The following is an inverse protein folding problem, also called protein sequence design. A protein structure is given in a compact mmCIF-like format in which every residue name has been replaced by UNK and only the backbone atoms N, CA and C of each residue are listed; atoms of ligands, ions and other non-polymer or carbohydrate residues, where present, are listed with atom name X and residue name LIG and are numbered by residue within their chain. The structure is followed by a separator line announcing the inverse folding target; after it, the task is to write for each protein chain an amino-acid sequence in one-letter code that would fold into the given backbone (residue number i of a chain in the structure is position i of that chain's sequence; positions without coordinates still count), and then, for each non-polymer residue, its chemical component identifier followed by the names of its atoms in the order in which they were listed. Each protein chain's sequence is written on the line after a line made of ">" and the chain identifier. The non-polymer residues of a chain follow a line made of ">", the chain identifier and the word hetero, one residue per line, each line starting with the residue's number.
data_IF_276466880204
#
_entry.id   IF_276466880204
#
_cell.length_a   1.000
_cell.length_b   1.000
_cell.length_c   1.000
_cell.angle_alpha   90.00
_cell.angle_beta   90.00
_cell.angle_gamma   90.00
#
_symmetry.space_group_name_H-M   'P 1'
#
loop_
_entity.id
_entity.type
_entity.pdbx_description
1 polymer ?
#
# COMPACT_ATOMS: atom_id res chain seq x y z
N UNK A 1 12.54 -7.54 -8.90
CA UNK A 1 11.51 -6.56 -8.58
C UNK A 1 12.45 -6.37 -7.39
N UNK A 2 12.30 -4.75 -6.66
CA UNK A 2 12.67 -4.27 -5.44
C UNK A 2 11.67 -5.36 -4.45
N UNK A 3 12.51 -5.28 -3.47
CA UNK A 3 11.51 -6.52 -2.53
C UNK A 3 10.53 -5.86 -1.54
N UNK A 4 10.64 -4.52 -1.18
CA UNK A 4 9.97 -3.79 -0.31
C UNK A 4 8.35 -3.72 -1.40
N UNK A 5 8.40 -3.60 -2.80
CA UNK A 5 7.08 -3.00 -4.14
C UNK A 5 6.65 -4.81 -4.15
N UNK A 6 7.35 -5.94 -4.00
CA UNK A 6 6.78 -6.89 -4.86
C UNK A 6 5.69 -7.57 -4.06
N UNK A 7 4.62 -7.43 -5.24
CA UNK A 7 3.50 -7.51 -4.29
C UNK A 7 3.19 -9.35 -4.17
N UNK A 8 2.30 -9.55 -3.28
CA UNK A 8 2.57 -10.70 -1.84
C UNK A 8 2.29 -12.06 -2.83
N UNK A 9 1.46 -11.70 -4.14
CA UNK A 9 1.59 -13.64 -5.07
C UNK A 9 2.52 -13.31 -5.70
N UNK A 10 3.77 -12.50 -6.31
CA UNK A 10 4.66 -12.33 -6.92
C UNK A 10 6.06 -12.70 -5.54
N UNK A 11 5.97 -12.43 -4.40
CA UNK A 11 6.39 -13.23 -3.69
C UNK A 11 6.35 -14.63 -2.89
N UNK A 12 4.90 -14.90 -3.27
CA UNK A 12 4.31 -16.60 -3.03
C UNK A 12 4.54 -17.42 -4.66
N UNK A 13 5.74 -16.41 -5.44
CA UNK A 13 6.06 -17.24 -6.98
C UNK A 13 5.21 -17.38 -8.17
N UNK A 14 3.81 -16.76 -7.53
CA UNK A 14 2.79 -16.85 -8.80
C UNK A 14 3.23 -15.57 -9.94
N UNK A 15 3.03 -15.87 -10.69
CA UNK A 15 3.54 -15.36 -12.09
C UNK A 15 2.89 -13.72 -12.16
N UNK A 16 3.65 -12.93 -12.72
CA UNK A 16 3.53 -11.37 -12.69
C UNK A 16 2.38 -10.98 -13.52
N UNK A 17 1.47 -10.30 -13.16
CA UNK A 17 0.09 -9.96 -13.74
C UNK A 17 -0.07 -8.36 -13.79
N UNK A 18 -0.74 -7.46 -14.34
CA UNK A 18 -1.16 -6.06 -14.09
C UNK A 18 -1.60 -5.86 -13.06
N UNK A 19 -2.26 -6.61 -12.19
CA UNK A 19 -2.78 -6.48 -10.89
C UNK A 19 -2.02 -6.04 -9.91
N UNK A 20 -0.45 -7.41 -10.11
CA UNK A 20 0.52 -7.08 -9.45
C UNK A 20 1.61 -5.59 -9.55
N UNK A 21 1.42 -5.08 -10.76
CA UNK A 21 2.04 -3.73 -11.08
C UNK A 21 1.03 -2.61 -10.29
N UNK A 22 -0.29 -2.70 -9.88
CA UNK A 22 -1.40 -1.70 -9.03
C UNK A 22 -0.70 -1.59 -7.98
N UNK A 23 -0.53 -3.07 -7.31
CA UNK A 23 -0.12 -3.83 -5.97
C UNK A 23 1.29 -3.10 -5.54
N UNK A 24 2.25 -3.66 -6.46
CA UNK A 24 3.45 -2.37 -6.11
C UNK A 24 3.53 -0.70 -6.51
N UNK A 25 2.61 -0.64 -7.23
CA UNK A 25 2.54 1.27 -6.70
C UNK A 25 1.69 1.76 -5.90
N UNK A 26 0.61 0.86 -4.93
CA UNK A 26 -0.03 1.02 -3.79
C UNK A 26 1.39 1.29 -2.52
N UNK A 27 2.39 0.18 -2.97
CA UNK A 27 3.24 -0.25 -1.75
C UNK A 27 4.43 0.83 -2.33
N UNK A 28 4.38 1.65 -3.11
CA UNK A 28 5.31 2.74 -3.27
C UNK A 28 5.05 3.59 -2.54
N UNK A 29 3.25 4.03 -2.90
CA UNK A 29 2.71 5.24 -2.06
C UNK A 29 3.40 5.64 -1.08
N UNK A 30 2.76 4.08 0.32
CA UNK A 30 2.70 3.88 1.11
C UNK A 30 4.22 4.16 1.81
N UNK A 31 5.20 3.50 1.27
CA UNK A 31 6.43 3.88 1.26
C UNK A 31 6.77 5.55 1.31
N UNK A 32 6.02 5.89 0.74
CA UNK A 32 6.84 7.32 0.61
C UNK A 32 5.95 8.63 1.51
N UNK A 33 5.09 7.64 1.85
CA UNK A 33 3.81 8.65 2.93
C UNK A 33 4.69 8.30 4.59
N UNK A 34 5.18 6.92 4.69
CA UNK A 34 5.53 6.56 6.04
C UNK A 34 6.74 6.32 5.96
N UNK A 35 8.01 6.57 5.36
CA UNK A 35 9.76 6.61 5.18
C UNK A 35 10.04 7.85 4.58
N UNK A 36 9.49 7.73 3.23
CA UNK A 36 10.34 9.17 2.33
C UNK A 36 9.91 10.40 2.86
N UNK A 37 8.68 10.80 3.07
CA UNK A 37 8.40 11.98 3.97
C UNK A 37 9.07 12.51 4.78
N UNK A 38 9.52 11.66 6.06
CA UNK A 38 10.40 11.95 7.16
C UNK A 38 11.85 12.50 6.97
N UNK A 39 12.60 11.98 5.78
CA UNK A 39 13.80 12.92 5.10
C UNK A 39 13.26 14.02 4.64
N UNK A 40 12.48 14.60 4.11
CA UNK A 40 12.00 15.67 3.22
C UNK A 40 11.27 16.88 4.60
N UNK A 41 11.16 18.06 4.34
CA UNK A 41 10.02 19.01 5.19
C UNK A 41 9.08 19.02 5.70
N UNK A 42 8.48 17.68 4.98
CA UNK A 42 7.20 17.36 5.48
C UNK A 42 6.96 16.46 6.68
N UNK A 43 7.75 16.70 7.48
CA UNK A 43 8.19 16.07 8.95
C UNK A 43 7.85 17.20 9.90
N UNK A 44 8.18 18.58 9.38
CA UNK A 44 8.33 19.74 10.31
C UNK A 44 8.83 19.61 11.24
N UNK A 45 8.24 19.92 12.43
CA UNK A 45 8.99 19.64 14.07
C UNK A 45 8.48 17.87 14.69
N UNK A 46 8.17 17.49 14.09
CA UNK A 46 7.45 15.70 14.09
C UNK A 46 8.74 15.12 13.78
N UNK A 47 8.63 13.73 14.46
CA UNK A 47 9.43 13.51 14.84
C UNK A 47 9.05 11.89 13.90
N UNK A 48 10.26 10.62 13.55
CA UNK A 48 9.84 9.22 12.62
C UNK A 48 9.34 8.89 13.90
N UNK A 49 8.28 7.61 13.59
CA UNK A 49 8.24 6.63 14.49
C UNK A 49 9.67 5.60 14.94
N UNK A 50 10.45 5.49 15.99
CA UNK A 50 11.06 5.07 16.43
C UNK A 50 12.02 3.35 15.31
N UNK A 51 10.84 3.06 15.36
CA UNK A 51 10.28 1.89 14.39
C UNK A 51 9.29 1.51 13.29
N UNK A 52 9.64 1.48 12.32
CA UNK A 52 8.61 1.80 11.37
C UNK A 52 8.44 -0.17 10.99
N UNK A 53 6.83 -0.46 10.95
CA UNK A 53 6.20 -1.37 10.12
C UNK A 53 6.65 -1.99 8.82
N UNK A 54 6.95 -1.17 8.17
CA UNK A 54 7.52 -1.06 6.88
C UNK A 54 8.99 -1.37 6.76
N UNK A 55 9.83 -2.27 7.72
CA UNK A 55 10.78 -2.27 7.80
C UNK A 55 10.57 -3.98 8.08
N UNK A 56 9.61 -4.59 8.41
CA UNK A 56 8.87 -6.14 7.87
C UNK A 56 9.05 -6.38 6.18
N UNK A 57 9.13 -5.67 5.63
CA UNK A 57 9.11 -5.32 4.04
C UNK A 57 10.06 -5.12 3.52
N UNK A 58 11.36 -5.33 4.35
CA UNK A 58 12.75 -5.47 3.59
C UNK A 58 13.53 -6.39 4.30
N UNK A 59 12.93 -7.02 5.08
CA UNK A 59 14.14 -8.00 5.74
C UNK A 59 13.61 -9.53 6.36
N UNK A 60 14.21 -10.41 6.07
CA UNK A 60 13.42 -11.86 6.60
C UNK A 60 13.56 -12.68 4.97
N UNK A 61 12.42 -13.62 4.77
CA UNK A 61 12.30 -14.73 3.84
C UNK A 61 10.90 -14.08 2.91
N UNK A 62 10.89 -14.09 1.46
CA UNK A 62 9.80 -13.98 0.32
C UNK A 62 8.36 -14.35 1.18
N UNK A 63 8.16 -15.65 2.57
CA UNK A 63 6.97 -15.81 2.98
C UNK A 63 7.15 -14.93 3.83
N UNK A 64 7.74 -14.71 5.00
CA UNK A 64 7.50 -13.44 5.92
C UNK A 64 6.99 -12.32 5.58
N UNK A 65 7.93 -11.73 4.68
CA UNK A 65 7.40 -10.57 3.98
C UNK A 65 6.20 -10.41 3.42
N UNK A 66 5.43 -11.36 2.47
CA UNK A 66 3.99 -11.85 2.10
C UNK A 66 3.17 -11.70 3.33
N UNK A 67 3.36 -12.37 4.27
CA UNK A 67 2.66 -12.52 5.11
C UNK A 67 2.86 -10.89 6.32
N UNK A 68 3.60 -10.53 6.25
CA UNK A 68 3.61 -9.10 6.85
C UNK A 68 2.98 -7.99 5.85
N UNK A 69 3.32 -8.21 4.90
CA UNK A 69 2.42 -7.49 3.71
C UNK A 69 0.36 -7.78 4.04
N UNK A 70 0.63 -8.93 3.96
CA UNK A 70 -1.00 -9.70 3.98
C UNK A 70 -1.98 -8.92 5.36
N UNK A 71 -1.04 -8.88 6.47
CA UNK A 71 -1.45 -8.33 7.64
C UNK A 71 -2.00 -7.14 7.71
N UNK A 72 -0.78 -6.16 6.90
CA UNK A 72 -0.86 -4.73 6.98
C UNK A 72 -2.15 -4.55 5.79
N UNK A 73 -2.65 -5.13 5.17
CA UNK A 73 -3.51 -4.91 3.84
C UNK A 73 -5.19 -5.21 4.58
N UNK A 74 -5.18 -5.41 5.27
CA UNK A 74 -6.43 -5.53 6.93
C UNK A 74 -6.55 -4.26 6.89
N UNK A 75 -7.75 -4.01 6.88
CA UNK A 75 -8.12 -2.56 7.77
C UNK A 75 -7.56 -1.91 8.63
N UNK A 76 -7.93 -2.49 9.74
CA UNK A 76 -6.65 -2.12 11.06
C UNK A 76 -5.18 -1.81 10.40
N UNK A 77 -4.62 -2.90 9.85
CA UNK A 77 -3.47 -3.12 9.64
C UNK A 77 -2.99 -2.01 8.84
N UNK A 78 -3.73 -1.79 7.61
CA UNK A 78 -3.15 -0.62 6.99
C UNK A 78 -3.94 0.88 7.90
N UNK A 79 -4.15 0.85 8.84
CA UNK A 79 -4.61 2.22 9.95
C UNK A 79 -3.49 2.23 10.44
N UNK A 80 -2.49 1.15 10.98
CA UNK A 80 -1.32 1.14 11.82
C UNK A 80 -0.46 1.59 10.58
N UNK A 81 -0.16 1.19 9.62
CA UNK A 81 0.73 1.69 8.75
C UNK A 81 0.48 3.40 8.47
N UNK A 82 -0.72 3.74 7.85
CA UNK A 82 -1.10 4.76 8.27
C UNK A 82 -0.30 6.03 9.06
N UNK A 83 -0.83 5.51 10.19
CA UNK A 83 -0.38 6.19 11.80
C UNK A 83 1.47 6.28 11.44
N UNK A 84 2.40 6.08 10.84
CA UNK A 84 3.24 6.42 10.27
C UNK A 84 3.76 7.41 9.85
N UNK A 85 2.68 8.11 9.34
CA UNK A 85 2.66 9.62 7.98
C UNK A 85 2.49 10.79 8.97
N UNK A 86 3.57 11.27 8.60
CA UNK A 86 3.51 12.54 9.44
C UNK A 86 2.61 13.25 8.97
N UNK A 87 1.85 13.76 10.06
CA UNK A 87 0.04 14.95 9.67
C UNK A 87 -0.26 15.24 8.28
N UNK A 88 0.92 16.28 7.69
CA UNK A 88 0.69 16.50 6.52
C UNK A 88 0.09 15.43 5.57
N UNK A 89 0.21 14.79 5.90
CA UNK A 89 -0.47 13.18 4.90
C UNK A 89 -1.59 12.91 5.09
N UNK A 90 -2.41 13.18 6.11
CA UNK A 90 -3.36 12.49 6.79
C UNK A 90 -4.53 13.00 5.42
N UNK A 91 -4.42 14.14 4.54
CA UNK A 91 -5.52 13.97 3.38
C UNK A 91 -5.00 12.67 2.04
N UNK A 92 -4.09 12.18 2.32
CA UNK A 92 -3.83 10.96 1.95
C UNK A 92 -4.54 9.91 2.56
N UNK A 93 -4.83 9.72 3.54
CA UNK A 93 -5.05 7.96 4.46
C UNK A 93 -6.51 7.91 3.78
N UNK A 94 -7.70 8.91 3.09
CA UNK A 94 -8.86 7.86 2.70
C UNK A 94 -8.56 7.62 1.31
N UNK A 95 -7.36 7.93 0.32
CA UNK A 95 -6.89 7.20 -0.71
C UNK A 95 -6.48 6.22 -0.60
N UNK A 96 -5.45 5.91 0.46
CA UNK A 96 -5.18 4.88 1.03
C UNK A 96 -5.86 3.19 0.67
N UNK A 97 -7.26 3.97 1.89
CA UNK A 97 -8.27 3.05 2.75
C UNK A 97 -9.04 2.72 0.71
N UNK A 98 -9.17 3.73 0.30
CA UNK A 98 -9.86 3.17 -1.08
C UNK A 98 -9.29 2.37 -1.99
N UNK A 99 -7.87 2.92 -2.08
CA UNK A 99 -6.93 1.87 -2.78
C UNK A 99 -7.32 -0.02 -2.71
N UNK A 100 -6.83 -0.30 -1.20
CA UNK A 100 -7.22 -0.94 -0.48
C UNK A 100 -8.23 -1.47 -0.48
N UNK A 101 -9.30 -1.08 -0.64
CA UNK A 101 -10.42 -1.70 -1.11
C UNK A 101 -10.97 -2.21 -2.23
N UNK A 102 -10.41 -1.49 -3.17
CA UNK A 102 -10.04 -1.76 -4.24
C UNK A 102 -9.33 -2.71 -4.71
N UNK A 103 -8.19 -3.20 -4.29
CA UNK A 103 -7.24 -4.12 -4.82
C UNK A 103 -7.54 -5.72 -3.67
N UNK A 104 -8.22 -5.46 -2.83
CA UNK A 104 -7.84 -6.70 -1.56
C UNK A 104 -9.25 -6.80 -1.08
N UNK A 105 -10.35 -6.12 -1.16
CA UNK A 105 -11.85 -6.43 -0.88
C UNK A 105 -12.33 -5.77 0.34
N UNK A 106 -13.16 -5.60 0.38
CA UNK A 106 -14.23 -5.30 1.77
C UNK A 106 -14.48 -6.51 2.41
N UNK A 107 -14.67 -7.65 2.43
CA UNK A 107 -14.46 -8.85 3.44
C UNK A 107 -13.57 -8.66 4.33
N UNK A 108 -13.61 -10.28 5.32
CA UNK A 108 -13.02 -10.21 6.03
C UNK A 108 -11.72 -11.32 5.56
N UNK A 109 -12.16 -12.11 3.64
CA UNK A 109 -10.92 -12.73 3.31
C UNK A 109 -10.55 -11.59 2.17
N UNK A 110 -8.84 -11.27 2.31
CA UNK A 110 -8.22 -10.36 1.11
C UNK A 110 -8.60 -10.99 -0.15
N UNK A 111 -8.74 -10.23 -1.15
CA UNK A 111 -8.38 -10.70 -2.34
C UNK A 111 -7.21 -10.62 -2.90
N UNK A 112 -6.13 -11.34 -2.96
CA UNK A 112 -5.13 -11.24 -3.71
C UNK A 112 -4.63 -11.77 -4.92
N UNK A 113 -5.44 -12.43 -5.67
CA UNK A 113 -5.59 -13.19 -7.13
C UNK A 113 -5.58 -11.95 -8.18
N UNK A 114 -4.85 -12.16 -8.93
CA UNK A 114 -5.63 -11.29 -10.00
C UNK A 114 -7.08 -11.64 -10.53
N UNK A 115 -8.36 -10.95 -10.97
CA UNK A 115 -9.82 -11.55 -11.28
C UNK A 115 -9.35 -12.07 -13.04
N UNK A 116 -10.56 -12.54 -13.31
CA UNK A 116 -10.53 -12.91 -14.93
C UNK A 116 -11.27 -11.60 -15.48
N UNK A 117 -11.85 -10.77 -14.77
CA UNK A 117 -12.42 -9.41 -15.38
C UNK A 117 -11.23 -8.55 -16.46
N UNK A 118 -11.80 -7.88 -16.73
CA UNK A 118 -10.86 -6.98 -17.74
C UNK A 118 -10.05 -5.80 -16.63
N UNK A 119 -8.88 -6.17 -17.18
CA UNK A 119 -8.03 -4.94 -16.75
C UNK A 119 -8.21 -3.43 -16.55
N UNK A 120 -8.78 -3.25 -17.01
CA UNK A 120 -9.02 -1.37 -17.36
C UNK A 120 -10.37 -1.63 -16.34
N UNK A 121 -10.58 -1.92 -15.66
CA UNK A 121 -11.61 -1.93 -14.31
C UNK A 121 -11.21 -1.50 -13.11
N UNK A 122 -10.19 -2.13 -13.18
CA UNK A 122 -9.14 -2.11 -11.72
C UNK A 122 -8.04 -0.41 -12.12
N UNK A 123 -7.58 -0.20 -13.09
CA UNK A 123 -7.20 0.88 -13.99
C UNK A 123 -7.69 2.19 -13.76
N UNK A 124 -9.20 2.28 -14.23
CA UNK A 124 -10.24 3.19 -13.87
C UNK A 124 -10.62 3.32 -12.92
N UNK A 125 -11.06 1.90 -11.33
CA UNK A 125 -11.01 2.50 -10.65
C UNK A 125 -10.00 3.28 -9.50
N UNK A 126 -8.66 2.75 -9.57
CA UNK A 126 -7.62 3.57 -9.21
C UNK A 126 -7.39 4.86 -9.39
N UNK A 127 -7.53 5.38 -10.89
CA UNK A 127 -7.32 6.75 -11.46
C UNK A 127 -8.36 7.16 -10.96
N UNK A 128 -9.64 7.17 -10.83
CA UNK A 128 -11.06 7.48 -9.83
C UNK A 128 -10.60 7.98 -8.66
N UNK A 129 -10.22 6.72 -8.04
CA UNK A 129 -9.63 7.27 -6.53
C UNK A 129 -8.88 8.48 -6.58
N UNK A 130 -7.66 8.87 -7.57
CA UNK A 130 -6.67 9.78 -7.42
C UNK A 130 -7.20 11.21 -7.79
N UNK A 131 -8.38 10.95 -8.55
CA UNK A 131 -8.79 12.08 -9.23
C UNK A 131 -10.03 12.75 -8.31
N UNK A 132 -10.31 11.94 -7.70
CA UNK A 132 -11.19 12.34 -6.37
C UNK A 132 -10.70 13.03 -5.14
N UNK A 133 -9.32 12.43 -4.64
CA UNK A 133 -8.14 12.66 -3.87
C UNK A 133 -7.92 14.11 -3.95
N UNK A 134 -7.32 14.44 -5.25
CA UNK A 134 -6.58 15.14 -6.41
C UNK A 134 -7.81 16.32 -5.87
N UNK A 135 -8.85 16.55 -6.10
CA UNK A 135 -10.21 17.17 -6.48
C UNK A 135 -10.38 17.92 -4.67
N UNK A 136 -9.85 17.08 -3.82
CA UNK A 136 -10.25 17.79 -2.61
C UNK A 136 -9.24 18.20 -1.58
N UNK A 137 -7.50 18.50 -2.29
CA UNK A 137 -6.92 19.20 -2.10
C UNK A 137 -6.98 20.97 -2.63
#
# INVERSE_FOLDING_TARGET
>A
GTMQFMAIEVLRRVDHTYRHDLESFFYVLLWICARCSWASRFGGEEKPPRESLLRKWEIGTFKDIANAKLGHMTVNGLEEVMDEFPNFFDIVKPLCLKIRSILFGETARLTIGTPASDPDQFYNAIIVAYDEAITKL
#
